data_IF_993160286449
#
_entry.id   IF_993160286449
#
_cell.length_a   1.000
_cell.length_b   1.000
_cell.length_c   1.000
_cell.angle_alpha   90.00
_cell.angle_beta   90.00
_cell.angle_gamma   90.00
#
_symmetry.space_group_name_H-M   'P 1'
#
loop_
_entity.id
_entity.type
_entity.pdbx_description
1 polymer ?
#
# COMPACT_ATOMS: atom_id res chain seq x y z
N UNK A 1 -14.76 -2.38 -30.11
CA UNK A 1 -13.31 -2.81 -29.43
C UNK A 1 -13.50 -3.46 -28.35
N UNK A 2 -12.83 -4.74 -28.44
CA UNK A 2 -13.27 -5.36 -26.92
C UNK A 2 -12.18 -5.67 -26.40
N UNK A 3 -12.22 -6.09 -25.10
CA UNK A 3 -10.41 -6.38 -24.42
C UNK A 3 -10.58 -8.25 -24.74
N UNK A 4 -9.05 -8.00 -24.93
CA UNK A 4 -8.17 -9.26 -25.89
C UNK A 4 -7.78 -10.08 -24.54
N UNK A 5 -8.12 -11.45 -24.65
CA UNK A 5 -7.48 -12.31 -23.41
C UNK A 5 -5.67 -13.01 -24.23
N UNK A 6 -4.58 -12.60 -23.72
CA UNK A 6 -3.54 -13.35 -23.42
C UNK A 6 -2.75 -14.17 -22.61
N UNK A 7 -2.37 -15.21 -22.23
CA UNK A 7 -1.78 -16.12 -21.54
C UNK A 7 -0.31 -15.55 -21.27
N UNK A 8 0.90 -15.07 -22.18
CA UNK A 8 1.75 -14.87 -22.57
C UNK A 8 2.36 -13.28 -23.63
N UNK A 9 2.54 -12.24 -22.94
CA UNK A 9 2.53 -11.40 -24.42
C UNK A 9 4.11 -11.52 -25.24
N UNK A 10 3.58 -11.46 -26.54
CA UNK A 10 4.98 -11.31 -27.52
C UNK A 10 5.38 -10.25 -27.18
N UNK A 11 6.79 -10.08 -28.16
CA UNK A 11 7.74 -8.63 -27.63
C UNK A 11 7.27 -7.50 -28.17
N UNK A 12 6.43 -7.33 -29.43
CA UNK A 12 5.27 -6.01 -29.23
C UNK A 12 4.09 -5.77 -28.36
N UNK A 13 3.91 -6.76 -27.91
CA UNK A 13 2.84 -6.62 -26.85
C UNK A 13 3.96 -6.17 -25.41
N UNK A 14 4.45 -6.70 -25.09
CA UNK A 14 4.77 -6.53 -24.07
C UNK A 14 5.94 -5.14 -24.21
N UNK A 15 6.26 -4.44 -25.34
CA UNK A 15 6.92 -3.19 -25.48
C UNK A 15 5.38 -2.48 -25.21
N UNK A 16 4.46 -2.72 -25.89
CA UNK A 16 3.34 -1.67 -25.59
C UNK A 16 2.61 -1.58 -24.02
N UNK A 17 2.81 -2.70 -23.56
CA UNK A 17 2.40 -2.49 -22.26
C UNK A 17 3.17 -1.46 -21.42
N UNK A 18 4.77 -1.91 -21.44
CA UNK A 18 5.76 -1.04 -21.11
C UNK A 18 5.56 0.20 -21.21
N UNK A 19 5.68 1.06 -21.65
CA UNK A 19 5.07 2.35 -22.79
C UNK A 19 4.23 2.72 -21.69
N UNK A 20 2.33 2.00 -21.87
CA UNK A 20 1.35 2.49 -21.30
C UNK A 20 2.06 2.68 -19.65
N UNK A 21 2.38 1.17 -18.96
CA UNK A 21 2.91 1.87 -17.41
C UNK A 21 3.36 2.89 -17.50
N UNK A 22 4.49 3.00 -18.31
CA UNK A 22 5.30 3.73 -18.09
C UNK A 22 4.37 5.30 -17.95
N UNK A 23 3.61 5.69 -18.93
CA UNK A 23 2.99 6.91 -19.24
C UNK A 23 1.96 7.11 -17.87
N UNK A 24 1.22 6.20 -17.66
CA UNK A 24 0.54 5.96 -16.16
C UNK A 24 1.77 6.65 -15.17
N UNK A 25 2.74 5.49 -14.91
CA UNK A 25 3.81 6.07 -13.81
C UNK A 25 3.61 7.55 -14.18
N UNK A 26 4.42 7.85 -15.00
CA UNK A 26 4.56 9.34 -15.20
C UNK A 26 3.40 10.60 -14.79
N UNK A 27 1.75 9.86 -15.33
CA UNK A 27 0.93 10.46 -15.11
C UNK A 27 0.55 10.79 -13.40
N UNK A 28 0.55 9.85 -12.87
CA UNK A 28 0.28 9.22 -11.48
C UNK A 28 1.58 9.97 -10.50
N UNK A 29 2.60 9.46 -10.82
CA UNK A 29 3.49 9.71 -9.87
C UNK A 29 3.66 8.91 -8.79
N UNK A 30 3.49 7.44 -10.04
CA UNK A 30 4.31 6.49 -9.08
C UNK A 30 4.98 5.13 -10.15
N UNK A 31 5.54 4.42 -9.49
CA UNK A 31 6.43 3.15 -9.97
C UNK A 31 6.57 2.25 -9.91
N UNK A 32 5.15 1.42 -10.54
CA UNK A 32 5.09 0.17 -10.71
C UNK A 32 5.94 -0.21 -11.72
N UNK A 33 6.25 -1.78 -11.70
CA UNK A 33 7.06 -2.09 -12.58
C UNK A 33 6.45 -2.34 -13.85
N UNK A 34 7.18 -1.39 -15.17
CA UNK A 34 6.91 -1.79 -16.15
C UNK A 34 6.65 -3.25 -17.10
N UNK A 35 8.03 -4.18 -16.80
CA UNK A 35 7.68 -5.43 -17.09
C UNK A 35 6.60 -6.10 -16.37
N UNK A 36 5.31 -6.07 -16.54
CA UNK A 36 4.63 -6.93 -16.24
C UNK A 36 4.94 -8.32 -16.77
N UNK A 37 4.73 -9.38 -15.90
CA UNK A 37 4.74 -10.78 -15.40
C UNK A 37 3.83 -11.72 -15.14
N UNK A 38 2.32 -10.72 -14.77
CA UNK A 38 1.24 -11.98 -14.77
C UNK A 38 0.78 -13.09 -15.71
N UNK A 39 -0.13 -13.93 -15.02
CA UNK A 39 -0.37 -15.15 -15.47
C UNK A 39 -1.40 -14.95 -16.60
N UNK A 40 -1.79 -14.03 -17.07
CA UNK A 40 -2.64 -13.74 -18.03
C UNK A 40 -2.95 -11.99 -17.91
N UNK A 41 -3.63 -11.44 -19.72
CA UNK A 41 -3.58 -10.23 -19.17
C UNK A 41 -4.73 -10.15 -20.31
N UNK A 42 -5.69 -8.69 -19.80
CA UNK A 42 -6.68 -8.03 -20.77
C UNK A 42 -6.03 -7.24 -21.51
N UNK A 43 -6.53 -6.84 -22.61
CA UNK A 43 -5.62 -5.56 -23.12
C UNK A 43 -6.74 -5.10 -24.60
N UNK A 44 -6.89 -3.57 -24.31
CA UNK A 44 -7.68 -2.84 -25.15
C UNK A 44 -6.84 -1.79 -26.42
N UNK A 45 -6.80 -2.60 -27.39
CA UNK A 45 -5.74 -1.67 -28.54
C UNK A 45 -6.26 -0.39 -28.96
N UNK A 46 -5.09 0.58 -29.40
CA UNK A 46 -5.65 1.61 -29.85
C UNK A 46 -5.43 1.32 -31.15
N UNK A 47 -6.54 0.56 -32.40
CA UNK A 47 -6.61 0.34 -33.77
C UNK A 47 -6.80 1.51 -34.44
N UNK A 48 -7.02 3.09 -34.17
CA UNK A 48 -6.79 4.04 -34.88
C UNK A 48 -6.35 5.73 -34.21
N UNK A 49 -4.87 5.85 -34.38
CA UNK A 49 -4.33 6.61 -33.65
C UNK A 49 -4.55 8.11 -34.38
N UNK A 50 -5.58 8.10 -35.70
CA UNK A 50 -5.86 9.41 -35.97
C UNK A 50 -6.97 9.99 -35.25
N UNK A 51 -7.87 8.91 -34.94
CA UNK A 51 -9.48 8.98 -34.37
C UNK A 51 -8.87 9.48 -32.47
N UNK A 52 -7.79 8.76 -31.82
CA UNK A 52 -7.45 8.91 -30.92
C UNK A 52 -6.63 9.80 -30.35
N UNK A 53 -6.14 10.31 -31.26
CA UNK A 53 -4.98 11.60 -30.83
C UNK A 53 -3.93 11.36 -30.24
N UNK A 54 -3.71 9.92 -30.00
CA UNK A 54 -2.53 9.50 -28.79
C UNK A 54 -1.76 8.03 -29.97
N UNK A 55 -0.47 8.46 -29.50
CA UNK A 55 0.37 7.76 -30.64
C UNK A 55 0.34 6.46 -29.68
N UNK A 56 0.44 5.99 -28.37
CA UNK A 56 0.09 4.97 -27.64
C UNK A 56 -0.74 4.12 -28.22
N UNK A 57 0.27 2.45 -28.62
CA UNK A 57 -0.61 1.32 -29.06
C UNK A 57 -1.56 0.72 -28.20
N UNK A 58 -1.66 1.05 -26.87
CA UNK A 58 -2.64 0.18 -26.22
C UNK A 58 -3.40 1.62 -25.08
N UNK A 59 -4.88 1.46 -25.36
CA UNK A 59 -5.53 2.25 -24.07
C UNK A 59 -6.03 1.29 -22.71
N UNK A 60 -5.75 0.18 -22.59
CA UNK A 60 -6.06 0.03 -21.56
C UNK A 60 -5.43 -1.85 -21.42
N UNK A 61 -4.76 -2.11 -20.65
CA UNK A 61 -4.26 -3.82 -19.91
C UNK A 61 -4.84 -3.80 -18.43
N UNK A 62 -5.23 -5.44 -18.20
CA UNK A 62 -5.15 -5.58 -16.99
C UNK A 62 -4.34 -7.04 -17.09
N UNK A 63 -3.62 -6.60 -15.77
CA UNK A 63 -2.67 -8.03 -15.71
C UNK A 63 -3.46 -8.81 -14.27
N UNK A 64 -3.12 -9.86 -14.54
CA UNK A 64 -3.59 -11.35 -13.14
C UNK A 64 -2.80 -12.15 -12.64
N UNK A 65 -2.62 -12.29 -11.86
CA UNK A 65 -1.51 -13.03 -10.55
C UNK A 65 -2.05 -14.17 -10.14
N UNK A 66 -1.62 -15.60 -9.75
CA UNK A 66 -2.52 -16.55 -9.39
C UNK A 66 -1.56 -16.89 -8.02
N UNK A 67 -1.52 -16.21 -7.57
CA UNK A 67 -0.39 -16.56 -6.02
C UNK A 67 -1.08 -17.45 -5.03
N UNK A 68 -1.71 -18.42 -5.35
CA UNK A 68 -2.35 -19.39 -4.50
C UNK A 68 -3.44 -19.20 -3.24
N UNK A 69 -3.63 -17.69 -2.97
CA UNK A 69 -4.09 -17.57 -2.18
C UNK A 69 -5.77 -17.77 -2.19
N UNK A 70 -6.45 -18.22 -1.30
CA UNK A 70 -7.62 -18.26 -0.95
C UNK A 70 -8.61 -17.37 -0.02
N UNK A 71 -9.33 -16.94 0.03
CA UNK A 71 -10.33 -16.13 1.04
C UNK A 71 -11.58 -16.37 1.15
N UNK A 72 -12.24 -16.89 1.94
CA UNK A 72 -13.43 -17.60 2.19
C UNK A 72 -13.94 -18.58 1.82
N UNK A 73 -12.97 -19.39 1.36
CA UNK A 73 -12.36 -20.56 0.61
C UNK A 73 -13.04 -20.42 -1.12
N UNK A 74 -12.78 -19.18 -1.52
CA UNK A 74 -12.90 -18.96 -2.81
C UNK A 74 -11.14 -18.31 -3.29
N UNK A 75 -10.74 -19.02 -4.21
CA UNK A 75 -9.58 -18.31 -5.36
C UNK A 75 -9.37 -17.24 -5.03
N UNK A 76 -8.23 -16.17 -4.83
CA UNK A 76 -8.21 -14.77 -4.92
C UNK A 76 -7.26 -14.99 -6.12
N UNK A 77 -7.51 -13.74 -7.42
CA UNK A 77 -7.26 -13.57 -8.06
C UNK A 77 -5.97 -11.85 -8.03
N UNK A 78 -5.01 -11.28 -7.80
CA UNK A 78 -4.26 -10.60 -7.79
C UNK A 78 -4.32 -9.96 -8.99
N UNK A 79 -4.54 -8.63 -8.86
CA UNK A 79 -4.86 -7.78 -10.47
C UNK A 79 -4.00 -6.14 -10.04
N UNK A 80 -3.24 -6.07 -11.66
CA UNK A 80 -2.59 -4.57 -11.65
C UNK A 80 -3.59 -4.18 -13.17
N UNK A 81 -4.04 -2.96 -13.09
CA UNK A 81 -4.98 -2.57 -14.10
C UNK A 81 -4.60 -1.20 -14.36
N UNK A 82 -3.93 -0.56 -15.69
CA UNK A 82 -3.39 0.76 -16.39
C UNK A 82 -4.63 0.64 -17.41
N UNK A 83 -5.04 2.35 -17.17
CA UNK A 83 -5.74 3.03 -18.43
C UNK A 83 -4.91 4.21 -18.57
N UNK A 84 -4.62 4.32 -20.18
CA UNK A 84 -3.99 5.46 -20.24
C UNK A 84 -4.72 6.93 -19.71
N UNK A 85 -3.54 7.92 -19.50
CA UNK A 85 -4.43 8.85 -18.60
C UNK A 85 -5.50 9.91 -19.75
N UNK A 86 -5.39 9.60 -20.82
CA UNK A 86 -6.23 10.57 -21.34
C UNK A 86 -7.56 9.71 -22.03
N UNK A 87 -7.47 8.67 -21.53
CA UNK A 87 -8.70 7.55 -21.79
C UNK A 87 -9.32 7.44 -21.14
N UNK A 88 -8.93 7.84 -19.54
CA UNK A 88 -9.78 7.52 -18.34
C UNK A 88 -11.11 8.00 -18.06
N UNK A 89 -12.24 7.37 -17.73
CA UNK A 89 -13.48 7.65 -17.62
C UNK A 89 -14.61 7.50 -19.10
N UNK A 90 -14.01 6.80 -19.89
CA UNK A 90 -14.57 6.26 -21.03
C UNK A 90 -15.02 4.54 -20.92
N UNK A 91 -14.76 3.70 -19.69
CA UNK A 91 -15.11 2.33 -19.73
C UNK A 91 -13.99 1.55 -20.21
N UNK A 92 -12.89 1.86 -20.67
CA UNK A 92 -11.66 0.94 -20.80
C UNK A 92 -11.03 -0.19 -19.51
N UNK A 93 -11.04 0.13 -18.62
CA UNK A 93 -11.36 -0.46 -17.28
C UNK A 93 -11.89 -1.02 -17.13
N UNK A 94 -13.10 -0.46 -17.42
CA UNK A 94 -14.61 -1.66 -17.42
C UNK A 94 -14.53 -2.84 -18.38
N UNK A 95 -14.37 -2.68 -19.69
CA UNK A 95 -14.06 -3.44 -20.20
C UNK A 95 -12.94 -5.16 -19.83
N UNK A 96 -11.86 -4.46 -19.12
CA UNK A 96 -11.05 -5.44 -19.18
C UNK A 96 -11.23 -6.28 -18.33
N UNK A 97 -11.99 -5.33 -16.57
CA UNK A 97 -12.73 -6.11 -15.29
C UNK A 97 -13.67 -6.92 -16.06
N UNK A 98 -14.79 -6.59 -16.61
CA UNK A 98 -15.74 -7.56 -17.08
C UNK A 98 -15.71 -8.89 -17.52
N UNK A 99 -14.32 -8.65 -18.60
CA UNK A 99 -13.65 -9.49 -19.74
C UNK A 99 -13.61 -10.39 -18.13
N UNK A 100 -12.36 -10.09 -17.22
CA UNK A 100 -11.99 -11.37 -16.16
C UNK A 100 -13.12 -11.42 -15.23
N UNK A 101 -14.07 -10.70 -15.31
CA UNK A 101 -15.32 -11.49 -13.93
C UNK A 101 -16.51 -12.39 -14.93
N UNK A 102 -16.30 -12.35 -16.15
CA UNK A 102 -17.04 -13.21 -17.17
C UNK A 102 -16.56 -14.52 -17.41
N UNK A 103 -15.10 -14.32 -17.35
CA UNK A 103 -13.90 -16.05 -17.42
C UNK A 103 -13.71 -16.19 -16.06
N UNK A 104 -13.66 -15.73 -15.25
CA UNK A 104 -13.26 -16.23 -14.00
C UNK A 104 -14.61 -15.94 -12.95
N UNK A 105 -15.53 -17.20 -12.44
CA UNK A 105 -16.40 -16.75 -11.94
C UNK A 105 -16.09 -17.52 -10.62
N UNK A 106 -16.49 -16.93 -9.50
CA UNK A 106 -16.46 -17.20 -8.12
C UNK A 106 -15.03 -17.85 -7.88
N UNK A 107 -14.16 -16.03 -8.45
CA UNK A 107 -13.16 -16.11 -7.44
C UNK A 107 -13.41 -14.44 -6.64
N UNK A 108 -12.84 -14.08 -5.56
CA UNK A 108 -11.96 -13.23 -5.45
C UNK A 108 -11.23 -12.20 -6.39
N UNK A 109 -11.33 -10.92 -6.73
CA UNK A 109 -10.44 -10.25 -7.13
C UNK A 109 -9.44 -9.03 -6.46
N UNK A 110 -8.70 -9.16 -6.22
CA UNK A 110 -7.40 -8.47 -5.09
C UNK A 110 -7.01 -7.34 -6.00
N UNK A 111 -7.14 -5.99 -5.81
CA UNK A 111 -6.39 -4.56 -6.46
C UNK A 111 -5.55 -4.77 -5.57
N UNK A 112 -3.78 -4.44 -6.41
CA UNK A 112 -2.97 -4.23 -5.60
C UNK A 112 -2.48 -2.55 -6.10
N UNK A 113 -3.29 -1.36 -5.53
CA UNK A 113 -2.61 -0.14 -5.61
C UNK A 113 -1.57 0.52 -5.32
N UNK A 114 -0.74 0.87 -6.00
CA UNK A 114 0.85 2.24 -5.68
C UNK A 114 -0.23 3.16 -5.12
N UNK A 115 0.40 4.07 -3.90
CA UNK A 115 0.54 5.51 -3.48
C UNK A 115 1.25 5.75 -4.33
N UNK A 116 0.80 7.49 -4.86
CA UNK A 116 1.86 8.51 -5.47
C UNK A 116 3.02 8.63 -4.72
N UNK A 117 4.71 8.53 -5.09
CA UNK A 117 5.29 8.65 -4.69
C UNK A 117 5.23 10.38 -3.74
N UNK A 118 5.80 10.18 -2.50
CA UNK A 118 6.07 11.47 -1.82
C UNK A 118 7.15 12.75 -2.14
N UNK A 119 6.29 13.97 -2.73
CA UNK A 119 7.06 14.93 -3.11
C UNK A 119 6.37 15.95 -4.01
N UNK A 120 5.19 15.38 -4.82
CA UNK A 120 4.23 15.79 -5.28
C UNK A 120 3.14 16.44 -4.11
N UNK A 121 3.14 17.23 -3.35
CA UNK A 121 2.25 18.23 -3.07
C UNK A 121 1.73 18.88 -3.91
N UNK A 122 0.34 17.92 -4.76
CA UNK A 122 -0.39 18.68 -5.03
C UNK A 122 -1.65 18.69 -4.28
N UNK A 123 -2.09 20.47 -4.38
CA UNK A 123 -3.40 20.76 -3.21
C UNK A 123 -4.54 19.63 -3.50
N UNK A 124 -4.61 19.15 -4.22
CA UNK A 124 -5.61 18.25 -4.62
C UNK A 124 -6.10 16.83 -3.35
N UNK A 125 -4.86 16.31 -3.55
CA UNK A 125 -5.01 15.28 -2.65
C UNK A 125 -5.00 15.78 -0.87
N UNK A 126 -4.70 16.89 -0.52
CA UNK A 126 -4.73 17.17 1.19
C UNK A 126 -6.38 17.55 1.76
N UNK A 127 -7.43 17.50 0.61
CA UNK A 127 -9.02 17.91 1.19
C UNK A 127 -9.83 16.77 0.70
N UNK A 128 -9.80 15.70 1.10
CA UNK A 128 -11.09 15.06 1.42
C UNK A 128 -11.43 15.28 2.87
N UNK A 129 -12.40 16.22 3.10
CA UNK A 129 -12.54 16.07 3.99
C UNK A 129 -14.26 15.87 4.21
N UNK A 130 -14.39 14.80 5.28
CA UNK A 130 -15.80 13.83 4.89
C UNK A 130 -16.63 14.44 6.54
N UNK A 131 -17.43 15.39 5.76
CA UNK A 131 -18.49 15.66 6.23
C UNK A 131 -19.32 13.96 6.81
N UNK A 132 -19.26 14.53 7.95
CA UNK A 132 -20.21 12.97 9.08
C UNK A 132 -21.32 13.50 8.73
N UNK A 133 -22.46 12.87 7.72
CA UNK A 133 -23.76 13.09 7.99
C UNK A 133 -24.46 12.95 9.79
N UNK A 134 -24.76 13.46 10.34
CA UNK A 134 -24.91 14.07 11.59
C UNK A 134 -26.00 15.27 11.34
N UNK A 135 -27.02 15.05 11.15
CA UNK A 135 -28.21 15.74 11.24
C UNK A 135 -28.66 15.99 12.42
N UNK A 136 -27.90 16.98 13.52
CA UNK A 136 -28.39 16.87 14.64
C UNK A 136 -28.37 19.04 13.97
N UNK A 137 -29.59 19.24 14.04
CA UNK A 137 -30.23 20.22 14.38
C UNK A 137 -29.16 21.19 15.76
N UNK A 138 -28.80 22.32 15.36
CA UNK A 138 -28.41 22.99 16.33
C UNK A 138 -29.30 24.15 16.97
N UNK A 139 -30.26 23.43 18.16
CA UNK A 139 -31.27 24.44 18.90
C UNK A 139 -30.48 25.54 19.76
N UNK A 140 -30.95 26.71 19.34
CA UNK A 140 -30.63 27.89 19.34
C UNK A 140 -30.61 28.51 20.86
N UNK A 141 -29.09 28.82 21.03
CA UNK A 141 -28.76 29.87 22.11
C UNK A 141 -27.93 30.55 22.36
N UNK A 142 -27.97 31.82 22.20
CA UNK A 142 -27.20 32.94 22.02
C UNK A 142 -26.91 33.28 23.88
N UNK A 143 -25.26 33.51 24.12
CA UNK A 143 -25.67 34.76 24.75
C UNK A 143 -24.24 36.13 24.09
N UNK A 144 -24.83 37.48 24.70
CA UNK A 144 -23.97 38.74 24.53
C UNK A 144 -22.92 38.22 25.52
N UNK A 145 -21.67 38.96 25.36
CA UNK A 145 -20.88 40.15 25.86
C UNK A 145 -20.69 39.60 27.66
N UNK A 146 -19.67 40.12 28.01
CA UNK A 146 -19.04 40.88 28.34
C UNK A 146 -17.29 41.13 28.88
N UNK A 147 -16.87 41.96 28.87
CA UNK A 147 -15.43 42.16 29.46
C UNK A 147 -15.61 42.23 31.45
N UNK A 148 -14.02 41.48 31.16
CA UNK A 148 -13.03 42.54 32.82
C UNK A 148 -12.53 41.24 33.45
N UNK A 149 -11.49 41.39 33.21
CA UNK A 149 -10.28 41.90 34.31
C UNK A 149 -9.45 40.81 35.58
N UNK A 150 -8.42 40.67 35.59
CA UNK A 150 -7.86 40.25 36.81
C UNK A 150 -7.57 38.87 37.54
N UNK A 151 -6.19 39.02 37.16
CA UNK A 151 -5.51 38.37 38.96
C UNK A 151 -5.75 36.83 39.05
N UNK A 152 -4.47 36.26 39.22
CA UNK A 152 -3.47 35.41 40.24
C UNK A 152 -4.73 34.60 41.65
N UNK A 153 -4.44 33.13 41.53
CA UNK A 153 -3.57 32.51 42.85
C UNK A 153 -3.96 31.02 42.76
N UNK A 154 -2.45 30.29 42.73
CA UNK A 154 -2.42 29.04 43.63
C UNK A 154 -3.64 27.57 43.64
N UNK A 155 -2.72 26.90 43.64
CA UNK A 155 -3.02 25.26 44.36
C UNK A 155 -4.67 24.84 44.73
N UNK A 156 -4.71 23.34 44.06
CA UNK A 156 -5.22 22.66 45.12
C UNK A 156 -4.81 21.59 44.73
N UNK A 157 -4.49 20.54 45.54
CA UNK A 157 -4.30 18.88 44.80
C UNK A 157 -5.24 18.34 45.63
N UNK A 158 -6.51 17.05 44.99
CA UNK A 158 -6.93 16.23 45.31
C UNK A 158 -7.00 15.07 43.94
N UNK A 159 -5.87 13.55 44.10
CA UNK A 159 -6.23 12.81 44.76
C UNK A 159 -8.09 12.20 44.64
N UNK A 160 -7.82 10.78 44.67
CA UNK A 160 -8.67 9.94 44.19
C UNK A 160 -9.22 9.44 43.11
N UNK A 161 -9.91 8.25 42.55
CA UNK A 161 -9.77 6.90 42.26
C UNK A 161 -9.98 5.93 41.61
N UNK A 162 -9.66 4.96 41.22
CA UNK A 162 -10.06 4.30 40.62
C UNK A 162 -11.38 3.77 40.72
N UNK A 163 -11.92 3.57 39.03
CA UNK A 163 -13.10 2.99 38.80
C UNK A 163 -12.82 2.21 37.83
N UNK A 164 -12.61 1.21 37.19
CA UNK A 164 -13.14 0.12 36.60
C UNK A 164 -14.25 -0.20 36.12
N UNK A 165 -15.01 0.41 34.76
CA UNK A 165 -16.05 0.23 34.00
C UNK A 165 -15.49 0.00 32.36
N UNK A 166 -15.55 -1.38 31.81
CA UNK A 166 -15.85 -1.97 30.53
C UNK A 166 -16.50 -1.14 29.90
N UNK A 167 -15.98 0.12 29.11
CA UNK A 167 -17.37 0.27 28.12
C UNK A 167 -16.43 -0.18 26.50
N UNK A 168 -16.77 -0.91 26.14
CA UNK A 168 -16.63 -1.09 24.55
C UNK A 168 -16.25 -0.52 23.18
N UNK A 169 -14.64 -0.25 23.56
CA UNK A 169 -14.17 0.55 22.30
C UNK A 169 -14.58 -0.82 20.88
N UNK A 170 -15.31 -0.58 20.90
CA UNK A 170 -15.07 -1.09 19.45
C UNK A 170 -14.01 0.26 18.67
N UNK A 171 -13.00 -0.71 18.19
CA UNK A 171 -11.69 0.07 17.54
C UNK A 171 -12.35 0.30 16.26
N UNK A 172 -13.34 1.75 15.90
CA UNK A 172 -13.72 2.41 14.62
C UNK A 172 -11.68 2.44 13.99
N UNK A 173 -11.54 1.53 13.15
CA UNK A 173 -10.50 1.84 12.53
C UNK A 173 -10.99 3.26 11.65
N UNK A 174 -10.24 4.24 12.22
CA UNK A 174 -9.96 5.73 11.69
C UNK A 174 -9.88 5.50 9.84
N UNK A 175 -11.13 5.72 8.98
CA UNK A 175 -10.40 5.24 7.53
C UNK A 175 -10.49 6.52 7.21
N UNK A 176 -9.01 6.42 7.19
CA UNK A 176 -8.13 7.72 6.74
C UNK A 176 -7.89 7.47 4.60
N UNK A 177 -8.97 7.81 4.04
CA UNK A 177 -8.45 7.82 2.64
C UNK A 177 -8.43 9.18 1.85
N UNK A 178 -7.25 9.78 1.96
CA UNK A 178 -6.63 9.94 0.61
C UNK A 178 -5.52 9.79 0.52
N UNK A 179 -5.43 8.92 -0.21
CA UNK A 179 -3.92 7.86 -0.53
C UNK A 179 -4.04 7.30 -1.58
N UNK A 180 -5.35 7.25 -2.41
CA UNK A 180 -5.53 6.73 -3.83
C UNK A 180 -5.99 7.71 -4.24
N UNK A 181 -5.40 7.92 -5.77
CA UNK A 181 -5.96 8.48 -6.70
C UNK A 181 -6.95 8.82 -6.90
N UNK A 182 -7.95 9.77 -6.80
CA UNK A 182 -9.52 9.97 -6.84
C UNK A 182 -10.24 9.35 -7.92
N UNK A 183 -9.87 9.17 -9.25
CA UNK A 183 -10.59 8.41 -10.46
C UNK A 183 -10.53 6.99 -10.05
N UNK A 184 -8.96 6.42 -9.71
CA UNK A 184 -8.73 4.86 -8.51
C UNK A 184 -9.40 4.95 -8.14
N UNK A 185 -9.84 5.50 -6.62
CA UNK A 185 -10.71 5.29 -5.52
C UNK A 185 -12.11 5.17 -6.21
N UNK A 186 -12.65 6.16 -6.65
CA UNK A 186 -14.29 5.89 -6.65
C UNK A 186 -14.44 4.95 -8.44
N UNK A 187 -13.50 4.61 -8.75
CA UNK A 187 -13.54 3.16 -9.97
C UNK A 187 -13.68 2.21 -9.34
N UNK A 188 -12.62 1.69 -7.76
CA UNK A 188 -12.73 0.65 -7.00
C UNK A 188 -14.09 0.78 -6.51
N UNK A 189 -14.17 1.68 -5.44
CA UNK A 189 -15.67 1.89 -4.73
C UNK A 189 -16.99 1.89 -5.58
N UNK A 190 -17.17 2.01 -7.01
CA UNK A 190 -18.24 1.57 -7.68
C UNK A 190 -18.65 0.01 -8.06
N UNK A 191 -17.13 -0.81 -8.27
CA UNK A 191 -17.23 -1.97 -8.01
C UNK A 191 -17.23 -2.64 -6.89
N UNK A 192 -17.77 -1.98 -5.94
CA UNK A 192 -17.89 -2.68 -4.47
C UNK A 192 -16.17 -3.06 -3.66
N UNK A 193 -15.07 -2.37 -4.00
CA UNK A 193 -14.19 -3.25 -3.82
C UNK A 193 -13.91 -2.51 -1.82
N UNK A 194 -13.39 -3.36 -1.16
CA UNK A 194 -13.23 -2.59 0.12
C UNK A 194 -12.03 -3.14 0.27
N UNK A 195 -11.17 -1.70 1.07
CA UNK A 195 -9.85 -2.01 1.72
C UNK A 195 -9.63 -3.39 2.59
N UNK A 196 -8.22 -4.21 2.58
CA UNK A 196 -8.08 -5.32 3.14
C UNK A 196 -6.79 -4.67 4.01
N UNK A 197 -6.14 -4.23 3.40
CA UNK A 197 -4.74 -3.77 4.47
C UNK A 197 -3.62 -3.38 3.50
N UNK A 198 -2.52 -2.16 3.83
CA UNK A 198 -1.40 -1.75 3.22
C UNK A 198 -0.52 -2.53 3.41
N UNK A 199 0.21 -2.52 2.21
CA UNK A 199 2.01 -2.79 2.79
C UNK A 199 2.96 -1.94 2.38
N UNK A 200 3.52 -1.99 3.33
CA UNK A 200 4.73 -0.65 3.33
C UNK A 200 5.77 -0.91 2.82
N UNK A 201 6.63 -0.77 2.40
CA UNK A 201 7.95 -1.11 2.14
C UNK A 201 8.63 -0.19 3.00
N UNK A 202 9.61 -0.28 3.94
CA UNK A 202 10.40 0.27 4.61
C UNK A 202 11.64 0.43 4.15
N UNK A 203 12.74 1.01 4.56
CA UNK A 203 14.13 1.42 4.09
C UNK A 203 14.77 1.90 5.63
N UNK A 204 16.30 1.61 5.72
CA UNK A 204 16.74 1.88 6.66
C UNK A 204 18.68 2.22 6.19
N UNK A 205 19.08 3.87 6.04
CA UNK A 205 20.72 3.21 6.26
C UNK A 205 21.48 2.62 7.12
N UNK A 206 22.50 2.07 6.90
CA UNK A 206 22.94 1.98 7.87
C UNK A 206 24.26 2.77 7.96
N UNK A 207 24.75 2.21 9.11
CA UNK A 207 25.90 3.45 9.79
C UNK A 207 27.16 2.79 9.17
N UNK A 208 27.19 1.82 8.30
CA UNK A 208 28.47 1.41 7.87
C UNK A 208 28.03 0.37 7.07
N UNK A 209 28.38 -0.01 6.02
CA UNK A 209 28.18 -1.27 5.02
C UNK A 209 28.03 -2.39 5.51
N UNK A 210 27.49 -3.51 5.19
CA UNK A 210 27.85 -4.67 5.53
C UNK A 210 27.59 -6.03 4.12
N UNK A 211 28.49 -7.25 4.53
CA UNK A 211 27.89 -8.11 3.84
C UNK A 211 26.81 -8.87 4.24
N UNK A 212 26.62 -9.41 2.90
CA UNK A 212 25.30 -10.38 3.41
C UNK A 212 25.48 -11.35 4.62
N UNK A 213 25.11 -11.43 5.34
CA UNK A 213 24.75 -12.02 6.60
C UNK A 213 24.59 -13.76 6.27
N UNK A 214 23.61 -13.86 5.28
CA UNK A 214 22.95 -15.49 4.98
C UNK A 214 22.46 -16.07 6.56
N UNK A 215 22.56 -16.94 6.48
CA UNK A 215 21.90 -18.13 7.35
C UNK A 215 22.95 -17.94 9.06
N UNK A 216 23.83 -16.56 8.89
CA UNK A 216 24.83 -16.64 10.55
C UNK A 216 23.78 -16.35 11.27
N UNK A 217 22.68 -15.51 11.12
CA UNK A 217 21.52 -14.93 12.31
C UNK A 217 20.67 -15.31 12.48
N UNK A 218 20.38 -16.67 11.96
CA UNK A 218 19.65 -17.84 12.61
C UNK A 218 19.64 -18.60 14.13
N UNK A 219 19.39 -18.67 14.58
CA UNK A 219 19.26 -19.15 16.26
C UNK A 219 18.36 -19.15 17.09
N UNK A 220 18.84 -20.02 18.33
CA UNK A 220 17.81 -20.72 19.29
C UNK A 220 16.15 -19.86 19.89
N UNK A 221 16.31 -18.93 19.18
CA UNK A 221 15.23 -17.49 19.59
C UNK A 221 14.45 -17.43 18.20
N UNK A 222 15.11 -17.51 16.96
CA UNK A 222 14.34 -16.85 15.65
C UNK A 222 15.19 -17.00 14.58
N UNK A 223 14.58 -16.43 13.36
CA UNK A 223 15.20 -16.73 12.06
C UNK A 223 15.57 -15.54 11.31
N UNK A 224 16.35 -15.02 10.22
CA UNK A 224 16.25 -13.47 9.45
C UNK A 224 16.59 -14.45 8.16
N UNK A 225 15.61 -13.70 7.39
CA UNK A 225 15.80 -14.44 5.83
C UNK A 225 16.38 -13.15 4.95
N UNK A 226 17.40 -13.15 4.20
CA UNK A 226 18.02 -11.89 3.61
C UNK A 226 18.21 -12.39 2.27
N UNK A 227 18.03 -11.22 1.53
CA UNK A 227 18.69 -11.69 0.18
C UNK A 227 19.27 -9.98 -0.82
N UNK A 228 20.20 -10.16 -1.74
CA UNK A 228 20.83 -9.50 -2.03
C UNK A 228 19.10 -8.65 -3.09
N UNK A 229 18.94 -7.54 -2.80
CA UNK A 229 17.81 -6.81 -3.55
C UNK A 229 18.94 -6.23 -5.01
N UNK A 230 19.87 -5.11 -4.47
CA UNK A 230 20.53 -4.43 -5.71
C UNK A 230 21.61 -4.29 -5.00
N UNK A 231 22.67 -3.59 -5.89
CA UNK A 231 24.33 -3.33 -5.82
C UNK A 231 24.63 -2.98 -4.21
N UNK A 232 23.69 -2.26 -3.89
CA UNK A 232 23.99 -1.48 -2.36
C UNK A 232 23.04 -1.93 -1.16
N UNK A 233 21.60 -2.67 -1.81
CA UNK A 233 20.37 -2.94 -0.83
C UNK A 233 20.31 -4.44 -0.37
N UNK A 234 20.39 -4.63 0.68
CA UNK A 234 19.60 -6.06 1.10
C UNK A 234 18.16 -5.90 1.39
N UNK A 235 17.62 -6.69 0.99
CA UNK A 235 16.21 -7.47 1.51
C UNK A 235 16.02 -7.90 2.60
N UNK A 236 15.64 -7.63 3.25
CA UNK A 236 14.64 -9.25 4.36
C UNK A 236 13.10 -9.05 3.98
N UNK A 237 13.31 -10.59 3.66
CA UNK A 237 12.06 -11.09 3.27
C UNK A 237 11.38 -11.84 4.56
N UNK A 238 12.31 -12.22 5.60
CA UNK A 238 11.60 -12.70 6.49
C UNK A 238 12.16 -12.25 8.21
N UNK A 239 11.71 -12.18 9.15
CA UNK A 239 11.51 -12.22 10.37
C UNK A 239 10.80 -13.09 11.31
N UNK A 240 11.66 -13.76 11.59
CA UNK A 240 10.47 -14.84 12.58
C UNK A 240 10.71 -14.93 14.41
N UNK A 241 10.61 -14.83 15.25
CA UNK A 241 10.76 -14.98 16.25
C UNK A 241 9.64 -15.80 17.02
N UNK A 242 10.62 -17.48 17.52
CA UNK A 242 9.66 -18.47 18.03
C UNK A 242 8.60 -18.02 19.18
N UNK A 243 7.72 -18.58 19.35
CA UNK A 243 6.51 -18.18 20.01
C UNK A 243 7.03 -17.90 21.37
N UNK A 244 7.77 -18.99 22.71
CA UNK A 244 8.28 -19.18 23.47
C UNK A 244 9.14 -17.80 23.69
N UNK A 245 9.58 -17.21 22.61
CA UNK A 245 10.43 -15.97 22.60
C UNK A 245 10.08 -14.91 22.49
N UNK A 246 8.47 -14.93 21.78
CA UNK A 246 7.87 -13.59 21.86
C UNK A 246 7.85 -12.78 23.26
N UNK A 247 8.02 -11.43 22.74
CA UNK A 247 7.55 -10.13 23.83
C UNK A 247 9.09 -10.06 24.69
N UNK A 248 9.85 -10.30 24.65
CA UNK A 248 11.47 -10.52 25.07
C UNK A 248 12.36 -9.51 24.65
N UNK A 249 12.13 -9.01 23.62
CA UNK A 249 13.01 -8.15 22.83
C UNK A 249 14.27 -8.69 21.57
N UNK A 250 13.50 -10.17 21.71
CA UNK A 250 14.29 -11.39 20.30
C UNK A 250 14.58 -10.61 18.89
N UNK A 251 13.68 -9.88 18.87
CA UNK A 251 13.34 -9.58 17.60
C UNK A 251 14.32 -8.11 17.05
N UNK A 252 13.98 -7.18 18.38
CA UNK A 252 15.21 -6.29 18.06
C UNK A 252 16.81 -6.51 18.13
N UNK A 253 16.95 -7.76 18.54
CA UNK A 253 18.00 -8.40 18.84
C UNK A 253 18.85 -8.80 17.69
N UNK A 254 17.45 -9.47 17.10
CA UNK A 254 18.07 -10.25 15.77
C UNK A 254 18.14 -9.03 14.62
N UNK A 255 17.56 -8.10 14.64
CA UNK A 255 17.41 -6.92 13.48
C UNK A 255 18.82 -5.95 13.67
N UNK A 256 19.15 -5.69 15.34
CA UNK A 256 20.74 -5.29 15.45
C UNK A 256 21.77 -5.87 15.12
N UNK A 257 21.33 -7.69 15.45
CA UNK A 257 22.63 -8.31 14.98
C UNK A 257 22.73 -7.97 13.05
N UNK A 258 21.42 -8.07 12.42
CA UNK A 258 22.12 -7.84 10.95
C UNK A 258 22.32 -6.56 11.22
N UNK A 259 21.64 -5.42 11.12
CA UNK A 259 22.31 -3.87 10.76
C UNK A 259 24.16 -3.55 11.43
N UNK A 260 24.22 -4.37 12.62
CA UNK A 260 25.45 -4.57 13.07
C UNK A 260 26.52 -5.74 12.16
N UNK A 261 26.43 -6.24 11.14
CA UNK A 261 27.13 -7.36 11.03
C UNK A 261 28.50 -6.78 10.71
N UNK A 262 29.48 -7.60 11.67
CA UNK A 262 31.23 -7.09 11.37
C UNK A 262 31.69 -7.35 10.03
N UNK A 263 31.07 -7.81 9.53
CA UNK A 263 31.40 -8.07 7.93
C UNK A 263 31.49 -7.08 6.95
N UNK A 264 32.44 -6.31 6.68
CA UNK A 264 32.38 -4.90 5.64
C UNK A 264 31.47 -5.73 4.72
N UNK A 265 30.88 -4.85 3.63
CA UNK A 265 30.74 -5.20 2.48
C UNK A 265 29.49 -4.17 1.71
N UNK A 266 28.93 -4.65 0.56
CA UNK A 266 28.78 -3.70 -0.58
C UNK A 266 27.24 -2.81 -0.11
N UNK A 267 27.08 -3.25 1.20
CA UNK A 267 25.23 -2.96 1.40
C UNK A 267 25.47 -2.11 2.12
N UNK A 268 24.55 -1.00 2.00
CA UNK A 268 24.65 0.31 2.61
C UNK A 268 23.04 0.57 3.27
N UNK A 269 22.26 0.11 2.92
CA UNK A 269 20.92 0.13 3.19
C UNK A 269 20.02 -2.02 3.63
N UNK A 270 19.31 -1.80 4.01
CA UNK A 270 17.90 -2.68 4.75
C UNK A 270 16.94 -1.96 3.93
N UNK A 271 16.14 -3.03 2.90
CA UNK A 271 14.66 -2.66 2.18
C UNK A 271 13.99 -3.63 3.26
N UNK A 272 12.71 -3.62 3.54
CA UNK A 272 11.99 -4.77 4.21
C UNK A 272 10.35 -4.29 3.37
N UNK A 273 9.19 -5.26 3.56
CA UNK A 273 7.66 -5.35 3.55
C UNK A 273 7.52 -5.41 4.72
N UNK A 274 6.27 -4.43 5.44
CA UNK A 274 5.28 -5.26 6.86
C UNK A 274 4.22 -4.72 5.78
N UNK A 275 3.21 -5.71 6.32
CA UNK A 275 1.66 -5.39 6.56
C UNK A 275 1.24 -4.54 7.88
N UNK A 276 0.71 -3.57 7.20
CA UNK A 276 0.03 -2.13 8.39
C UNK A 276 -0.84 -3.14 9.54
N UNK A 277 -0.92 -3.95 9.30
CA UNK A 277 -2.01 -4.69 9.95
C UNK A 277 -0.89 -5.45 11.36
N UNK A 278 0.36 -5.64 10.88
CA UNK A 278 1.27 -6.45 11.85
C UNK A 278 2.36 -5.15 12.35
N UNK A 279 0.74 -4.35 13.42
CA UNK A 279 1.36 -3.66 14.45
C UNK A 279 2.62 -3.66 15.25
N UNK A 280 3.03 -4.62 15.88
CA UNK A 280 4.28 -5.62 16.68
C UNK A 280 5.42 -5.19 15.53
N UNK A 281 5.38 -5.58 14.00
CA UNK A 281 6.59 -5.76 13.39
C UNK A 281 6.87 -4.23 13.18
N UNK A 282 5.66 -3.22 12.72
CA UNK A 282 5.55 -1.80 12.67
C UNK A 282 6.54 -0.95 13.23
N UNK A 283 5.79 -1.19 14.51
CA UNK A 283 6.67 -0.31 16.22
C UNK A 283 7.66 -0.95 15.80
N UNK A 284 8.37 -2.34 15.97
CA UNK A 284 9.60 -2.76 15.81
C UNK A 284 10.84 -1.60 14.71
N UNK A 285 10.19 -2.05 13.69
CA UNK A 285 11.03 -1.44 12.21
C UNK A 285 11.58 0.30 12.53
N UNK A 286 10.08 0.80 12.99
CA UNK A 286 10.09 2.55 13.28
C UNK A 286 11.03 2.54 14.48
N UNK A 287 11.12 1.65 15.53
CA UNK A 287 11.56 2.04 16.90
C UNK A 287 13.00 1.60 16.34
N UNK A 288 13.53 1.19 15.81
CA UNK A 288 14.82 0.70 14.91
C UNK A 288 15.51 2.24 13.49
N UNK A 289 13.98 3.03 13.72
CA UNK A 289 14.96 3.88 12.67
C UNK A 289 14.46 3.65 10.65
N UNK A 290 13.95 2.51 10.82
CA UNK A 290 13.11 2.01 9.39
C UNK A 290 12.21 3.54 9.13
N UNK A 291 12.24 4.04 7.49
CA UNK A 291 10.96 4.59 7.47
C UNK A 291 10.50 3.95 5.98
N UNK A 292 9.34 4.79 6.05
CA UNK A 292 8.33 4.05 4.80
C UNK A 292 8.78 4.83 4.08
N UNK A 293 9.19 4.32 2.69
CA UNK A 293 9.54 4.99 1.25
C UNK A 293 8.59 4.48 0.20
N UNK A 294 7.63 3.53 -0.01
CA UNK A 294 6.30 3.19 -0.94
C UNK A 294 5.30 2.45 0.07
N UNK A 295 4.01 2.68 -0.37
CA UNK A 295 2.77 1.77 0.26
C UNK A 295 2.25 1.13 -1.02
N UNK A 296 1.37 0.25 -0.84
CA UNK A 296 1.16 -0.25 -1.44
C UNK A 296 -0.77 -0.69 -0.74
N UNK A 297 -1.58 -0.45 -1.08
CA UNK A 297 -2.86 -0.52 -0.74
C UNK A 297 -3.83 -1.87 -1.49
N UNK A 298 -4.05 -2.58 -0.75
CA UNK A 298 -5.10 -3.86 -1.36
C UNK A 298 -6.39 -3.69 -0.89
N UNK A 299 -7.40 -3.85 -2.13
CA UNK A 299 -8.29 -3.86 -2.16
C UNK A 299 -9.27 -5.01 -2.90
N UNK A 300 -10.10 -5.13 -2.28
CA UNK A 300 -10.98 -6.80 -2.85
C UNK A 300 -12.20 -6.70 -3.20
N UNK A 301 -12.33 -7.13 -4.25
CA UNK A 301 -14.52 -7.36 -4.81
C UNK A 301 -14.51 -9.20 -4.66
#
# INVERSE_FOLDING_TARGET
MEAELFKELEDMDRAAVCELVNECNLADHTNYDSDLDGDFYYIVRNDDKEESGLDSELFAVLSGYFLGETVEGKKVIEVEAFTHPSMRGIGFFSMCYNSLRDDFRDVKIKFMIKKPLTGSDCAAYERICFESDDESEPDGYFPESDLHGGSDTDDFLCKGDFHDESGDQTFRLKAPVPFVAPDTYETLRSIGAVHLYDELLMEKVLEHPISDPGDDLCNKYGEVHLTGYDKETLYLYGLLVYDKYLGKGHGKALMKAVENYEKPGKYKKILLQVSSNNVIALNLYEGLGYVETERIVYMMV
#
